data_IF_982671750679
#
_entry.id   IF_982671750679
#
_cell.length_a   1.000
_cell.length_b   1.000
_cell.length_c   1.000
_cell.angle_alpha   90.00
_cell.angle_beta   90.00
_cell.angle_gamma   90.00
#
_symmetry.space_group_name_H-M   'P 1'
#
loop_
_entity.id
_entity.type
_entity.pdbx_description
1 polymer ?
#
# COMPACT_ATOMS: atom_id res chain seq x y z
N UNK A 1 42.12 0.70 -24.69
CA UNK A 1 40.65 1.08 -24.42
C UNK A 1 40.41 0.00 -22.82
N UNK A 2 40.69 0.76 -21.98
CA UNK A 2 41.15 0.26 -20.44
C UNK A 2 39.65 -0.10 -19.77
N UNK A 3 39.73 -1.33 -19.61
CA UNK A 3 38.72 -1.84 -18.54
C UNK A 3 37.79 -1.34 -17.10
N UNK A 4 38.74 -0.06 -16.89
CA UNK A 4 38.13 1.28 -15.91
C UNK A 4 36.96 1.94 -16.61
N UNK A 5 36.38 1.84 -17.81
CA UNK A 5 35.73 2.86 -18.25
C UNK A 5 34.13 2.22 -18.33
N UNK A 6 34.54 0.99 -18.25
CA UNK A 6 32.98 -0.21 -18.42
C UNK A 6 32.57 -0.23 -16.81
N UNK A 7 33.16 0.06 -15.89
CA UNK A 7 32.33 0.15 -14.33
C UNK A 7 31.78 1.53 -13.91
N UNK A 8 31.68 2.13 -14.76
CA UNK A 8 31.02 3.24 -14.55
C UNK A 8 29.49 3.51 -15.24
N UNK A 9 29.12 1.93 -15.85
CA UNK A 9 27.98 2.40 -16.40
C UNK A 9 27.04 1.02 -15.40
N UNK A 10 27.25 1.79 -13.81
CA UNK A 10 26.47 0.88 -13.08
C UNK A 10 25.53 1.28 -12.35
N UNK A 11 24.23 1.15 -13.19
CA UNK A 11 22.55 1.18 -12.99
C UNK A 11 22.59 2.06 -11.96
N UNK A 12 23.02 3.18 -12.00
CA UNK A 12 22.49 4.37 -10.74
C UNK A 12 21.23 4.73 -10.05
N UNK A 13 20.08 4.00 -10.79
CA UNK A 13 18.99 4.25 -10.61
C UNK A 13 18.05 3.10 -9.41
N UNK A 14 18.75 1.98 -9.40
CA UNK A 14 18.02 1.01 -8.48
C UNK A 14 18.86 1.02 -7.10
N UNK A 15 19.81 1.91 -6.72
CA UNK A 15 20.48 1.81 -5.89
C UNK A 15 20.60 3.35 -5.12
N UNK A 16 19.17 3.90 -4.78
CA UNK A 16 19.50 5.18 -4.28
C UNK A 16 18.46 4.39 -2.72
N UNK A 17 19.35 4.54 -1.85
CA UNK A 17 18.72 4.48 -0.30
C UNK A 17 17.39 4.62 -0.11
N UNK A 18 16.62 5.28 -1.00
CA UNK A 18 15.54 6.10 -0.72
C UNK A 18 14.51 5.05 -1.41
N UNK A 19 14.49 4.68 -2.61
CA UNK A 19 14.06 3.58 -3.58
C UNK A 19 13.90 2.33 -2.71
N UNK A 20 15.13 1.62 -2.06
CA UNK A 20 15.31 0.57 -0.98
C UNK A 20 14.36 0.72 0.34
N UNK A 21 14.56 2.04 1.07
CA UNK A 21 14.10 1.95 1.48
C UNK A 21 11.86 2.00 1.63
N UNK A 22 12.06 3.04 0.47
CA UNK A 22 10.52 2.67 -0.08
C UNK A 22 9.88 1.04 -0.49
N UNK A 23 10.44 0.59 -1.15
CA UNK A 23 10.49 -1.11 -1.20
C UNK A 23 10.47 -1.51 -0.10
N UNK A 24 11.65 -1.81 0.98
CA UNK A 24 11.68 -2.59 2.14
C UNK A 24 10.02 -2.03 2.89
N UNK A 25 10.18 -1.08 2.96
CA UNK A 25 8.41 -0.47 3.90
C UNK A 25 7.71 -1.42 3.80
N UNK A 26 7.31 -1.09 1.77
CA UNK A 26 6.26 -1.63 1.73
C UNK A 26 6.21 -3.01 1.58
N UNK A 27 6.92 -3.59 1.39
CA UNK A 27 7.39 -5.53 1.77
C UNK A 27 6.98 -6.03 3.32
N UNK A 28 7.52 -5.03 4.25
CA UNK A 28 6.88 -4.95 5.21
C UNK A 28 5.62 -5.02 6.00
N UNK A 29 5.07 -3.67 5.40
CA UNK A 29 3.80 -3.41 5.20
C UNK A 29 2.79 -4.68 4.53
N UNK A 30 3.17 -5.37 3.63
CA UNK A 30 2.36 -6.46 2.81
C UNK A 30 2.18 -7.22 3.63
N UNK A 31 3.86 -7.72 4.65
CA UNK A 31 4.28 -8.98 6.10
C UNK A 31 2.63 -9.12 6.88
N UNK A 32 2.67 -7.18 6.90
CA UNK A 32 1.27 -6.94 8.62
C UNK A 32 0.60 -7.30 7.41
N UNK A 33 0.03 -6.48 6.80
CA UNK A 33 -1.35 -6.80 6.00
C UNK A 33 -1.77 -8.06 5.80
N UNK A 34 -0.58 -9.37 5.24
CA UNK A 34 -1.02 -10.90 5.07
C UNK A 34 -1.53 -11.32 6.50
N UNK A 35 -0.47 -11.39 7.48
CA UNK A 35 -0.85 -11.52 8.90
C UNK A 35 -2.05 -10.82 8.92
N UNK A 36 -2.83 -9.64 9.05
CA UNK A 36 -4.17 -9.29 9.33
C UNK A 36 -5.13 -9.89 8.34
N UNK A 37 -4.77 -10.05 7.34
CA UNK A 37 -5.87 -10.70 6.19
C UNK A 37 -5.79 -12.18 6.45
N UNK A 38 -5.00 -12.81 6.67
CA UNK A 38 -5.04 -14.43 6.86
C UNK A 38 -4.27 -14.93 8.09
N UNK A 39 -4.39 -14.39 9.68
CA UNK A 39 -3.70 -14.75 10.58
C UNK A 39 -3.78 -16.39 10.32
N UNK A 40 -4.71 -17.18 10.40
CA UNK A 40 -4.79 -18.73 9.78
C UNK A 40 -3.35 -19.23 9.67
N UNK A 41 -2.39 -18.76 8.23
CA UNK A 41 -1.80 -18.86 7.54
C UNK A 41 -0.25 -19.00 8.57
N UNK A 42 -0.43 -18.45 9.83
CA UNK A 42 0.53 -18.52 10.66
C UNK A 42 0.35 -19.16 11.91
N UNK A 43 -0.74 -19.73 12.27
CA UNK A 43 -1.10 -20.35 13.07
C UNK A 43 -1.56 -19.68 14.17
N UNK A 44 -2.14 -18.64 14.53
CA UNK A 44 -2.82 -18.24 14.85
C UNK A 44 -4.87 -18.69 14.99
N UNK A 45 -4.86 -19.06 16.34
CA UNK A 45 -6.22 -19.23 16.28
C UNK A 45 -7.47 -18.65 16.33
N UNK A 46 -8.57 -18.80 15.48
CA UNK A 46 -9.62 -18.25 15.26
C UNK A 46 -10.43 -17.82 16.51
N UNK A 47 -10.17 -16.78 17.27
CA UNK A 47 -11.09 -16.25 18.29
C UNK A 47 -11.95 -15.22 17.69
N UNK A 48 -13.01 -15.24 18.02
CA UNK A 48 -14.09 -13.68 17.15
C UNK A 48 -13.44 -12.54 18.13
N UNK A 49 -12.64 -12.50 19.01
CA UNK A 49 -12.11 -11.01 19.64
C UNK A 49 -10.99 -11.07 18.85
N UNK A 50 -9.82 -11.83 18.09
CA UNK A 50 -8.98 -11.51 17.43
C UNK A 50 -9.57 -11.11 16.01
N UNK A 51 -10.91 -11.27 15.47
CA UNK A 51 -11.45 -10.69 13.96
C UNK A 51 -11.32 -9.20 14.08
N UNK A 52 -11.74 -8.75 15.31
CA UNK A 52 -11.45 -7.08 15.00
C UNK A 52 -9.76 -6.61 15.02
N UNK A 53 -8.52 -7.20 15.79
CA UNK A 53 -7.29 -7.09 15.78
C UNK A 53 -6.76 -7.16 14.75
N UNK A 54 -7.49 -8.08 13.71
CA UNK A 54 -7.01 -9.35 12.36
C UNK A 54 -7.50 -7.43 11.86
N UNK A 55 -8.68 -6.92 11.51
CA UNK A 55 -8.59 -6.10 10.36
C UNK A 55 -7.95 -5.09 11.22
N UNK A 56 -8.14 -4.85 12.25
CA UNK A 56 -7.03 -2.96 12.33
C UNK A 56 -5.34 -3.96 11.98
N UNK A 57 -4.99 -4.67 12.43
CA UNK A 57 -3.82 -5.03 11.96
C UNK A 57 -3.68 -4.68 10.37
N UNK A 58 -4.33 -5.73 9.67
CA UNK A 58 -4.97 -5.71 8.09
C UNK A 58 -4.82 -4.02 7.67
N UNK A 59 -5.49 -3.02 8.33
CA UNK A 59 -5.43 -1.79 8.11
C UNK A 59 -4.61 -1.06 8.13
N UNK A 60 -3.64 -1.38 9.47
CA UNK A 60 -2.03 -0.99 9.67
C UNK A 60 -1.08 -1.27 8.25
N UNK A 61 -1.24 -2.48 7.84
CA UNK A 61 -0.66 -3.28 7.14
C UNK A 61 -0.63 -2.30 5.75
N UNK A 62 -1.99 -1.93 5.48
CA UNK A 62 -2.46 -1.61 4.00
C UNK A 62 -1.87 0.02 4.25
N UNK A 63 -2.17 0.81 5.21
CA UNK A 63 -0.98 1.96 5.66
C UNK A 63 0.04 2.23 5.54
N UNK A 64 0.65 1.11 5.85
CA UNK A 64 2.50 1.05 5.85
C UNK A 64 2.57 0.52 4.21
N UNK A 65 1.92 0.04 3.53
CA UNK A 65 2.25 -0.40 2.19
C UNK A 65 1.81 1.10 1.44
N UNK A 66 0.77 1.61 1.55
CA UNK A 66 0.64 3.32 1.07
C UNK A 66 2.25 4.44 1.64
N UNK A 67 2.35 4.06 2.75
CA UNK A 67 3.83 4.73 3.21
C UNK A 67 5.21 4.16 2.12
N UNK A 68 5.00 3.13 2.31
CA UNK A 68 6.37 2.77 1.21
C UNK A 68 5.81 3.02 0.04
N UNK A 69 5.27 2.56 -0.60
CA UNK A 69 4.56 3.27 -1.97
C UNK A 69 5.06 4.86 -2.12
N UNK A 70 4.58 5.21 -1.50
CA UNK A 70 4.65 6.88 -1.88
C UNK A 70 6.36 7.19 -1.50
N UNK A 71 6.97 6.87 -0.47
CA UNK A 71 8.45 7.10 -0.62
C UNK A 71 8.79 6.16 -1.98
N UNK A 72 8.92 4.86 -2.24
CA UNK A 72 9.46 4.57 -3.41
C UNK A 72 9.41 5.26 -4.59
N UNK A 73 7.61 5.54 -4.79
CA UNK A 73 7.42 6.37 -6.15
C UNK A 73 8.38 7.63 -6.05
N UNK A 74 8.16 8.05 -4.99
CA UNK A 74 8.69 9.85 -4.57
C UNK A 74 9.97 9.53 -5.00
N UNK A 75 10.79 8.77 -4.65
CA UNK A 75 12.07 8.92 -4.89
C UNK A 75 12.46 8.09 -6.48
N UNK A 76 11.45 7.26 -7.07
CA UNK A 76 11.48 7.54 -8.82
C UNK A 76 11.50 8.80 -9.86
N UNK A 77 10.69 10.10 -9.08
CA UNK A 77 10.72 10.80 -9.45
C UNK A 77 12.24 11.71 -9.66
N UNK A 78 12.48 11.73 -8.24
CA UNK A 78 13.74 12.58 -8.39
C UNK A 78 13.47 13.68 -7.67
N UNK A 79 14.09 14.82 -8.12
CA UNK A 79 14.48 16.35 -8.51
C UNK A 79 13.20 16.71 -9.44
N UNK A 80 12.82 16.10 -10.16
CA UNK A 80 11.80 16.24 -11.68
C UNK A 80 10.75 16.79 -10.96
N UNK A 81 10.29 17.79 -11.36
CA UNK A 81 8.68 17.90 -11.17
C UNK A 81 7.82 16.66 -11.30
N UNK A 82 6.67 16.70 -10.53
CA UNK A 82 5.53 15.30 -10.71
C UNK A 82 4.26 15.66 -11.55
N UNK A 83 3.78 14.60 -12.36
CA UNK A 83 2.92 15.02 -12.93
C UNK A 83 1.75 15.57 -12.70
N UNK A 84 0.90 16.42 -13.27
CA UNK A 84 -0.61 16.83 -12.23
C UNK A 84 -1.15 15.43 -12.44
N UNK A 85 -0.65 14.35 -13.35
CA UNK A 85 -1.48 12.70 -13.10
C UNK A 85 -0.81 12.09 -11.92
N UNK A 86 0.32 12.28 -11.38
CA UNK A 86 0.97 11.51 -10.49
C UNK A 86 0.60 12.44 -9.02
N UNK A 87 0.22 13.84 -9.08
CA UNK A 87 -0.24 14.00 -7.96
C UNK A 87 -1.68 13.60 -7.59
N UNK A 88 -2.56 13.81 -8.38
CA UNK A 88 -3.97 13.55 -8.70
C UNK A 88 -3.83 12.19 -7.89
N UNK A 89 -2.84 11.17 -8.66
CA UNK A 89 -2.37 9.32 -8.18
C UNK A 89 -2.29 9.54 -6.11
N UNK A 90 -1.54 10.04 -5.80
CA UNK A 90 -1.49 10.29 -4.76
C UNK A 90 -2.02 10.86 -3.78
N UNK A 91 -3.03 11.66 -3.75
CA UNK A 91 -4.49 11.94 -3.52
C UNK A 91 -5.52 10.84 -3.41
N UNK A 92 -5.65 10.48 -4.35
CA UNK A 92 -6.01 8.77 -4.77
C UNK A 92 -5.78 7.46 -3.96
N UNK A 93 -4.83 7.49 -3.71
CA UNK A 93 -4.11 7.11 -2.69
C UNK A 93 -4.38 7.10 -1.41
N UNK A 94 -4.42 8.46 -0.85
CA UNK A 94 -4.68 8.66 0.77
C UNK A 94 -6.51 8.72 0.71
N UNK A 95 -7.14 9.06 -0.02
CA UNK A 95 -8.44 8.63 -0.30
C UNK A 95 -9.33 7.31 -0.54
N UNK A 96 -8.73 6.90 -1.53
CA UNK A 96 -8.71 5.09 -1.30
C UNK A 96 -8.38 4.25 0.04
N UNK A 97 -6.92 4.49 1.37
CA UNK A 97 -7.07 4.70 2.21
C UNK A 97 -8.06 4.92 3.24
N UNK A 98 -8.52 5.69 3.11
CA UNK A 98 -9.60 6.35 3.92
C UNK A 98 -11.24 5.81 3.95
N UNK A 99 -10.90 5.27 2.71
CA UNK A 99 -12.18 4.60 2.36
C UNK A 99 -12.45 3.00 3.31
N UNK A 100 -11.14 2.60 2.87
CA UNK A 100 -10.89 1.21 3.45
C UNK A 100 -10.78 1.08 5.36
N UNK A 101 -10.23 2.38 5.20
CA UNK A 101 -10.38 2.27 7.12
C UNK A 101 -12.24 2.45 7.12
N UNK A 102 -12.56 3.33 7.12
CA UNK A 102 -14.10 3.84 7.40
C UNK A 102 -14.92 2.26 7.25
N UNK A 103 -14.61 1.64 5.62
CA UNK A 103 -15.54 0.63 5.47
C UNK A 103 -15.42 -0.67 6.53
N UNK A 104 -13.71 -1.17 6.81
CA UNK A 104 -13.23 -1.98 7.81
C UNK A 104 -13.26 -1.80 8.96
N UNK A 105 -13.30 -0.37 9.29
CA UNK A 105 -13.72 -0.07 10.93
C UNK A 105 -15.44 -0.06 10.72
N UNK A 106 -16.26 -0.32 10.36
CA UNK A 106 -17.89 0.47 10.13
C UNK A 106 -18.27 -0.17 11.24
N UNK A 107 -17.87 -1.36 11.61
CA UNK A 107 -18.54 -1.80 13.27
C UNK A 107 -18.06 -1.08 14.55
N UNK A 108 -17.01 -0.41 14.27
CA UNK A 108 -16.42 -0.20 15.71
C UNK A 108 -16.90 1.49 15.43
N UNK A 109 -17.24 2.26 14.48
CA UNK A 109 -18.08 3.36 14.12
C UNK A 109 -19.23 3.26 14.44
N UNK A 110 -19.97 1.92 14.63
CA UNK A 110 -21.07 2.24 14.97
C UNK A 110 -21.98 2.30 14.22
N UNK A 111 -21.70 2.13 12.06
CA UNK A 111 -22.31 2.40 11.25
C UNK A 111 -22.75 0.33 10.90
N UNK A 112 -21.75 -0.16 11.74
CA UNK A 112 -22.46 -1.66 11.16
C UNK A 112 -23.10 -2.57 11.59
N UNK A 113 -23.72 -3.31 11.10
CA UNK A 113 -25.00 -4.57 11.28
C UNK A 113 -24.89 -4.98 12.92
N UNK A 114 -23.87 -5.29 13.22
CA UNK A 114 -23.37 -5.51 14.72
C UNK A 114 -22.44 -4.77 15.63
N UNK A 115 -23.38 -3.49 16.09
CA UNK A 115 -22.59 -3.01 17.35
C UNK A 115 -22.16 -3.52 18.20
N UNK A 116 -21.43 -3.42 19.44
CA UNK A 116 -21.25 -4.06 20.65
C UNK A 116 -22.04 -3.95 21.11
N UNK A 117 -22.50 -5.32 22.26
CA UNK A 117 -21.13 -6.13 22.80
C UNK A 117 -21.08 -7.33 21.86
N UNK A 118 -21.66 -7.35 20.68
CA UNK A 118 -21.85 -8.73 19.93
C UNK A 118 -20.64 -8.34 18.81
N UNK A 119 -19.77 -9.71 19.35
CA UNK A 119 -18.44 -10.19 18.45
C UNK A 119 -18.75 -9.13 17.32
N UNK A 120 -17.95 -8.64 16.85
CA UNK A 120 -17.79 -7.78 15.68
C UNK A 120 -17.69 -8.47 14.42
N UNK A 121 -18.36 -8.81 13.62
CA UNK A 121 -18.29 -9.56 12.06
C UNK A 121 -17.66 -8.97 10.80
N UNK A 122 -16.59 -8.99 10.25
CA UNK A 122 -16.15 -8.64 9.08
C UNK A 122 -17.83 -8.83 8.00
N UNK A 123 -18.41 -7.87 7.90
CA UNK A 123 -19.65 -8.17 6.99
C UNK A 123 -19.71 -8.41 5.25
N UNK A 124 -20.10 -8.93 4.40
CA UNK A 124 -19.82 -8.72 2.84
C UNK A 124 -19.90 -7.26 2.50
N UNK A 125 -20.58 -6.14 3.65
CA UNK A 125 -20.55 -4.95 3.00
C UNK A 125 -19.23 -4.15 2.68
N UNK A 126 -18.73 -4.73 4.05
CA UNK A 126 -17.64 -4.04 5.11
C UNK A 126 -16.67 -4.74 3.68
N UNK A 127 -16.34 -5.81 3.62
CA UNK A 127 -15.54 -6.75 2.61
C UNK A 127 -15.61 -5.79 1.28
N UNK A 128 -16.59 -5.89 1.00
CA UNK A 128 -16.65 -4.83 -0.39
C UNK A 128 -16.74 -3.99 -0.60
N UNK A 129 -16.40 -3.14 1.04
CA UNK A 129 -15.94 -1.26 0.53
C UNK A 129 -14.78 -1.35 0.85
N UNK A 130 -14.02 -2.33 1.59
CA UNK A 130 -12.78 -2.21 1.69
C UNK A 130 -11.59 -2.35 0.64
N UNK A 131 -12.45 -3.32 -0.22
CA UNK A 131 -11.84 -4.21 -1.68
C UNK A 131 -12.18 -2.70 -2.56
N UNK A 132 -13.29 -1.91 -2.85
CA UNK A 132 -13.09 -0.80 -3.64
C UNK A 132 -12.28 0.03 -3.14
N UNK A 133 -12.05 0.61 -1.71
CA UNK A 133 -11.00 1.37 -1.01
C UNK A 133 -9.77 1.25 -2.05
N UNK A 134 -9.27 -0.58 -1.78
CA UNK A 134 -7.91 -1.09 -1.86
C UNK A 134 -7.81 -0.63 -3.80
N UNK A 135 -8.98 -0.63 -4.51
CA UNK A 135 -8.94 -0.81 -6.05
C UNK A 135 -8.53 0.71 -6.64
N UNK A 136 -9.06 1.74 -5.91
CA UNK A 136 -8.65 2.87 -5.57
C UNK A 136 -7.19 3.19 -5.66
N UNK A 137 -6.89 2.80 -4.56
CA UNK A 137 -5.08 2.67 -4.00
C UNK A 137 -4.36 1.74 -5.08
N UNK A 138 -4.68 1.30 -5.88
CA UNK A 138 -3.76 0.82 -7.36
C UNK A 138 -3.93 1.57 -7.84
N UNK A 139 -5.42 1.79 -8.44
CA UNK A 139 -5.33 3.12 -9.79
C UNK A 139 -4.76 4.38 -9.36
N UNK A 140 -4.48 4.92 -7.95
CA UNK A 140 -3.78 6.17 -7.81
C UNK A 140 -1.84 5.74 -7.66
N UNK A 141 -1.60 4.71 -7.17
CA UNK A 141 -0.59 4.31 -7.25
C UNK A 141 -0.07 3.92 -8.88
N UNK A 142 -0.98 3.52 -9.91
CA UNK A 142 -1.10 3.34 -11.29
C UNK A 142 -0.23 4.78 -12.42
N UNK A 143 -1.00 5.70 -11.55
CA UNK A 143 -1.52 6.79 -12.15
C UNK A 143 0.06 7.69 -11.69
N UNK A 144 0.66 7.40 -10.53
CA UNK A 144 1.82 7.91 -9.35
C UNK A 144 3.28 7.20 -10.71
N UNK A 145 2.84 6.21 -11.41
CA UNK A 145 4.16 5.63 -11.94
C UNK A 145 4.78 6.58 -13.00
N UNK A 146 6.22 7.03 -13.20
CA UNK A 146 6.74 7.87 -13.89
C UNK A 146 6.70 6.95 -15.81
N UNK A 147 5.60 6.58 -16.43
CA UNK A 147 5.99 6.05 -17.61
C UNK A 147 6.50 6.56 -19.04
N UNK A 148 6.65 7.84 -18.67
CA UNK A 148 7.18 8.91 -19.66
C UNK A 148 9.15 8.26 -19.79
N UNK A 149 9.53 8.24 -18.46
CA UNK A 149 10.59 7.88 -18.14
C UNK A 149 11.47 6.68 -18.67
N UNK A 150 10.36 5.79 -18.95
CA UNK A 150 10.91 4.36 -19.13
C UNK A 150 10.56 4.05 -20.64
N UNK A 151 9.65 4.64 -20.73
CA UNK A 151 9.73 4.95 -22.59
C UNK A 151 10.72 5.43 -23.61
N UNK A 152 11.57 6.43 -23.28
CA UNK A 152 12.73 7.10 -23.85
C UNK A 152 14.42 6.81 -23.31
N UNK A 153 14.18 5.78 -22.74
CA UNK A 153 15.10 4.44 -22.98
C UNK A 153 15.31 3.36 -23.44
N UNK A 154 14.20 3.08 -24.17
CA UNK A 154 13.78 1.40 -24.62
C UNK A 154 14.48 1.59 -26.14
N UNK A 155 15.19 2.93 -26.84
CA UNK A 155 15.99 2.94 -28.06
C UNK A 155 17.28 3.32 -27.88
#
# INVERSE_FOLDING_TARGET
MSISEVKSQQLPWISSPRVQFGVYTTLFGMFIFTLGAKPEWFGLDRSPVVGFVQIAVFLVGLGTICLGGYVGLAALWGSEERSIAADIGLRLVSTGYVMSVFAGMADVFGMGSQPLPNVPFFGPLQATGTEIGQAVIAIGFLMTIPYGRMRFRGK
#
